data_IF_330014802365
#
_entry.id   IF_330014802365
#
_cell.length_a   1.000
_cell.length_b   1.000
_cell.length_c   1.000
_cell.angle_alpha   90.00
_cell.angle_beta   90.00
_cell.angle_gamma   90.00
#
_symmetry.space_group_name_H-M   'P 1'
#
loop_
_entity.id
_entity.type
_entity.pdbx_description
1 polymer ?
#
# COMPACT_ATOMS: atom_id res chain seq x y z
N UNK A 1 1.12 -18.46 -1.30
CA UNK A 1 1.76 -17.02 -1.14
C UNK A 1 1.56 -17.23 -2.80
N UNK A 2 1.45 -15.77 -3.11
CA UNK A 2 1.32 -14.89 -4.04
C UNK A 2 2.77 -14.11 -4.51
N UNK A 3 3.14 -14.44 -5.69
CA UNK A 3 4.24 -13.50 -6.17
C UNK A 3 3.94 -12.24 -7.34
N UNK A 4 4.14 -11.11 -7.49
CA UNK A 4 4.06 -10.38 -8.71
C UNK A 4 5.62 -9.38 -8.70
N UNK A 5 5.36 -8.41 -9.89
CA UNK A 5 7.05 -7.66 -10.06
C UNK A 5 6.14 -6.76 -10.12
N UNK A 6 7.07 -5.18 -9.80
CA UNK A 6 6.56 -3.73 -10.30
C UNK A 6 7.59 -3.43 -9.40
N UNK A 7 8.25 -2.14 -10.01
CA UNK A 7 9.07 -1.19 -9.87
C UNK A 7 10.72 -1.69 -10.13
N UNK A 8 10.77 -2.56 -10.48
CA UNK A 8 12.56 -3.56 -11.05
C UNK A 8 12.07 -4.90 -9.62
N UNK A 9 11.35 -4.84 -8.67
CA UNK A 9 11.54 -5.48 -7.63
C UNK A 9 10.54 -6.82 -7.52
N UNK A 10 10.43 -8.16 -7.60
CA UNK A 10 9.51 -9.20 -6.53
C UNK A 10 9.11 -8.92 -5.62
N UNK A 11 7.38 -8.95 -5.34
CA UNK A 11 6.90 -8.82 -4.31
C UNK A 11 6.69 -9.87 -3.88
N UNK A 12 6.22 -10.11 -2.66
CA UNK A 12 5.30 -11.28 -1.49
C UNK A 12 4.16 -10.88 -1.08
N UNK A 13 2.93 -11.36 -1.97
CA UNK A 13 1.73 -11.07 -1.14
C UNK A 13 1.36 -12.22 -0.24
N UNK A 14 0.74 -12.08 1.32
CA UNK A 14 -0.02 -12.85 2.34
C UNK A 14 -1.44 -12.25 2.54
N UNK A 15 -2.53 -12.94 1.52
CA UNK A 15 -3.69 -12.34 2.37
C UNK A 15 -4.47 -13.04 3.46
N UNK A 16 -4.43 -12.29 4.76
CA UNK A 16 -5.06 -12.97 6.63
C UNK A 16 -6.86 -12.70 6.11
N UNK A 17 -7.40 -13.62 6.19
CA UNK A 17 -9.21 -13.31 6.63
C UNK A 17 -8.97 -12.81 8.29
N UNK A 18 -9.67 -12.03 8.64
CA UNK A 18 -10.01 -11.90 10.61
C UNK A 18 -11.39 -12.43 10.22
N UNK A 19 -11.12 -13.73 10.85
CA UNK A 19 -12.51 -14.47 11.66
C UNK A 19 -13.74 -13.83 11.50
N UNK A 20 -14.70 -14.12 11.37
CA UNK A 20 -16.09 -13.66 11.41
C UNK A 20 -16.14 -12.14 10.92
N UNK A 21 -15.40 -11.58 10.22
CA UNK A 21 -15.59 -10.12 10.01
C UNK A 21 -15.26 -10.20 8.17
N UNK A 22 -15.72 -8.90 7.53
CA UNK A 22 -15.17 -8.52 6.36
C UNK A 22 -13.90 -8.45 5.82
N UNK A 23 -13.29 -8.55 7.10
CA UNK A 23 -11.99 -7.47 6.91
C UNK A 23 -10.88 -8.53 6.19
N UNK A 24 -10.05 -7.81 5.05
CA UNK A 24 -8.92 -8.88 4.65
C UNK A 24 -8.22 -8.18 4.86
N UNK A 25 -6.79 -8.70 5.01
CA UNK A 25 -5.68 -7.67 4.92
C UNK A 25 -4.28 -8.62 3.82
N UNK A 26 -3.56 -7.60 3.31
CA UNK A 26 -3.11 -8.07 2.56
C UNK A 26 -1.44 -7.42 2.66
N UNK A 27 -0.65 -8.34 3.64
CA UNK A 27 1.08 -8.33 3.49
C UNK A 27 1.37 -8.27 2.49
N UNK A 28 2.57 -7.21 2.20
CA UNK A 28 3.21 -7.12 1.01
C UNK A 28 4.88 -7.05 1.66
N UNK A 29 5.88 -7.97 1.15
CA UNK A 29 7.77 -8.01 1.30
C UNK A 29 7.94 -8.12 0.56
N UNK A 30 9.02 -7.67 -0.26
CA UNK A 30 10.27 -7.51 -1.12
C UNK A 30 11.40 -8.92 -0.53
N UNK A 31 10.84 -9.44 0.28
CA UNK A 31 11.77 -10.27 1.07
C UNK A 31 11.01 -11.81 0.70
N UNK A 32 11.59 -13.17 -0.06
CA UNK A 32 10.68 -14.11 -0.33
C UNK A 32 10.55 -14.91 1.19
N UNK A 33 9.10 -15.31 0.86
CA UNK A 33 9.21 -16.39 2.48
C UNK A 33 10.11 -17.29 2.76
N UNK A 34 10.65 -18.23 3.78
CA UNK A 34 11.84 -19.35 3.80
C UNK A 34 10.72 -20.69 3.91
N UNK A 35 9.52 -20.52 4.37
CA UNK A 35 8.52 -21.76 4.51
C UNK A 35 7.38 -21.92 4.23
N UNK A 36 6.73 -21.69 2.74
CA UNK A 36 5.87 -22.13 2.61
C UNK A 36 6.19 -23.14 1.30
N UNK A 37 4.77 -23.72 1.51
CA UNK A 37 4.92 -24.61 0.43
C UNK A 37 4.78 -24.21 -0.75
N UNK A 38 3.81 -23.77 -1.46
CA UNK A 38 3.89 -22.64 -2.47
C UNK A 38 3.87 -21.42 -2.90
N UNK A 39 4.71 -21.19 -3.76
CA UNK A 39 4.58 -19.89 -4.69
C UNK A 39 3.80 -19.38 -5.79
N UNK A 40 2.71 -18.98 -6.16
CA UNK A 40 2.01 -18.72 -7.54
C UNK A 40 2.41 -17.33 -7.86
N UNK A 41 3.02 -17.34 -8.79
CA UNK A 41 2.93 -16.12 -9.86
C UNK A 41 1.57 -15.64 -10.08
N UNK A 42 1.90 -13.83 -9.99
CA UNK A 42 0.73 -13.30 -10.64
C UNK A 42 0.97 -12.46 -12.02
N UNK A 43 0.57 -12.34 -13.05
CA UNK A 43 0.93 -12.36 -14.45
C UNK A 43 1.50 -10.32 -14.18
N UNK A 44 0.31 -9.95 -13.32
CA UNK A 44 0.81 -8.10 -13.71
C UNK A 44 0.72 -8.18 -12.04
N UNK A 45 1.24 -6.79 -12.08
CA UNK A 45 1.19 -6.08 -10.36
C UNK A 45 0.49 -5.83 -9.70
N UNK A 46 -0.06 -6.07 -8.52
CA UNK A 46 -0.75 -6.35 -7.43
C UNK A 46 -1.00 -4.65 -6.72
N UNK A 47 -0.05 -4.03 -6.70
CA UNK A 47 0.06 -2.99 -6.36
C UNK A 47 1.52 -1.52 -6.67
N UNK A 48 1.10 -0.53 -7.05
CA UNK A 48 1.94 -0.14 -7.98
C UNK A 48 2.09 1.29 -6.66
N UNK A 49 3.93 1.27 -6.12
CA UNK A 49 4.08 2.10 -5.38
C UNK A 49 5.00 3.48 -5.77
N UNK A 50 4.87 3.90 -7.02
CA UNK A 50 5.40 4.36 -7.85
C UNK A 50 6.78 4.92 -7.48
N UNK A 51 7.84 4.24 -7.09
CA UNK A 51 9.22 4.31 -6.77
C UNK A 51 8.65 4.46 -5.42
N UNK A 52 7.87 4.57 -4.64
CA UNK A 52 7.91 5.26 -2.65
C UNK A 52 8.26 4.11 -2.06
N UNK A 53 8.15 2.41 -2.52
CA UNK A 53 8.65 1.68 -1.67
C UNK A 53 9.87 2.01 -1.53
N UNK A 54 10.19 1.92 -0.19
CA UNK A 54 11.58 1.97 0.63
C UNK A 54 11.79 0.41 1.37
N UNK A 55 12.67 0.11 0.51
CA UNK A 55 13.23 -1.26 1.65
C UNK A 55 14.14 -0.36 3.48
N UNK A 56 13.16 -0.40 3.97
CA UNK A 56 14.50 -0.34 5.43
C UNK A 56 15.25 -1.43 5.66
N UNK A 57 16.46 -1.22 6.13
CA UNK A 57 17.44 -2.06 6.54
C UNK A 57 17.29 -3.00 7.42
N UNK A 58 17.51 -4.40 7.99
CA UNK A 58 17.46 -5.26 8.94
C UNK A 58 16.48 -5.40 9.78
N UNK A 59 17.23 -3.67 10.63
CA UNK A 59 16.87 -4.39 12.08
C UNK A 59 15.65 -2.93 12.34
N UNK A 60 15.11 -2.51 11.88
CA UNK A 60 13.61 -1.96 12.72
C UNK A 60 12.45 -3.18 12.65
N UNK A 61 12.23 -3.67 13.74
CA UNK A 61 10.67 -4.54 13.76
C UNK A 61 9.74 -3.82 13.73
N UNK A 62 9.54 -1.90 13.32
CA UNK A 62 8.54 -0.63 13.06
C UNK A 62 8.97 -0.44 11.91
N UNK A 63 8.32 -0.77 10.59
CA UNK A 63 8.46 -0.44 9.58
C UNK A 63 6.77 0.40 9.49
N UNK A 64 6.82 1.62 8.85
CA UNK A 64 5.36 2.31 8.81
C UNK A 64 4.57 1.65 7.62
N UNK A 65 3.32 1.59 8.09
CA UNK A 65 2.67 0.59 6.97
C UNK A 65 2.27 1.18 5.79
N UNK A 66 2.40 1.51 4.37
CA UNK A 66 1.73 1.59 3.72
C UNK A 66 0.36 1.09 3.33
N UNK A 67 -0.56 1.62 4.06
CA UNK A 67 -2.26 1.05 3.26
C UNK A 67 -2.57 1.53 2.59
N UNK A 68 -2.96 0.15 1.16
CA UNK A 68 -3.84 -0.11 0.17
C UNK A 68 -4.98 -0.55 0.49
N UNK A 69 -6.22 0.24 -0.05
CA UNK A 69 -7.39 0.37 0.02
C UNK A 69 -7.85 -0.40 -1.72
N UNK A 70 -8.89 -1.01 -1.92
CA UNK A 70 -9.35 -2.05 -2.90
C UNK A 70 -10.72 -1.05 -3.00
N UNK A 71 -10.94 -0.19 -4.03
CA UNK A 71 -12.60 0.10 -4.28
C UNK A 71 -13.04 -0.42 -5.27
N UNK A 72 -14.51 -0.39 -5.66
CA UNK A 72 -15.52 -0.82 -6.75
C UNK A 72 -15.25 0.71 -7.39
N UNK A 73 -15.44 2.13 -6.90
CA UNK A 73 -15.50 3.16 -7.56
C UNK A 73 -14.43 4.38 -7.55
N UNK A 74 -13.45 4.49 -8.29
CA UNK A 74 -12.51 5.10 -8.15
C UNK A 74 -12.61 6.62 -7.73
N UNK A 75 -13.72 7.02 -8.48
CA UNK A 75 -14.61 8.75 -8.11
C UNK A 75 -15.21 8.86 -7.17
N UNK A 76 -15.81 7.76 -6.50
CA UNK A 76 -16.14 8.39 -5.28
C UNK A 76 -15.53 7.98 -4.35
N UNK A 77 -14.81 7.07 -4.26
CA UNK A 77 -13.41 6.74 -3.27
C UNK A 77 -12.77 8.71 -3.13
N UNK A 78 -12.37 9.03 -3.96
CA UNK A 78 -11.58 10.55 -4.45
C UNK A 78 -12.26 10.80 -4.08
N UNK A 79 -13.84 11.58 -3.99
CA UNK A 79 -14.59 12.77 -3.76
C UNK A 79 -14.79 11.99 -2.30
N UNK A 80 -15.00 11.29 -1.94
CA UNK A 80 -14.97 10.70 0.47
C UNK A 80 -13.95 11.60 1.17
N UNK A 81 -13.00 10.83 0.09
CA UNK A 81 -11.67 11.42 0.78
C UNK A 81 -11.20 13.02 0.74
N UNK A 82 -11.66 13.91 0.02
CA UNK A 82 -11.86 15.01 -0.02
C UNK A 82 -12.65 15.71 0.91
N UNK A 83 -14.09 15.35 0.91
CA UNK A 83 -14.95 15.75 1.39
C UNK A 83 -15.39 15.59 2.76
N UNK A 84 -14.63 14.36 3.32
CA UNK A 84 -15.16 13.91 4.30
C UNK A 84 -13.46 14.17 5.21
N UNK A 85 -12.34 13.91 4.64
CA UNK A 85 -11.09 13.81 5.28
C UNK A 85 -10.61 15.16 5.08
N UNK A 86 -10.74 16.33 3.62
CA UNK A 86 -10.05 17.14 3.38
C UNK A 86 -8.41 16.79 2.73
N UNK A 87 -8.74 15.76 2.30
CA UNK A 87 -7.57 15.11 1.65
C UNK A 87 -7.61 15.11 -0.09
N UNK A 88 -6.78 15.80 -0.42
CA UNK A 88 -6.73 15.85 -1.97
C UNK A 88 -5.67 14.33 -2.59
N UNK A 89 -5.65 14.14 -3.45
CA UNK A 89 -4.71 12.46 -3.98
C UNK A 89 -3.32 13.64 -4.27
N UNK A 90 -2.29 12.98 -4.15
CA UNK A 90 -1.04 13.86 -4.52
C UNK A 90 -0.82 13.15 -5.92
N UNK A 91 -1.34 12.38 -6.11
CA UNK A 91 -0.83 11.38 -7.69
C UNK A 91 -2.20 10.34 -7.86
N UNK A 92 -2.92 10.54 -8.80
CA UNK A 92 -3.74 9.77 -9.10
C UNK A 92 -3.63 9.39 -10.89
N UNK A 93 -3.60 8.27 -11.41
CA UNK A 93 -3.52 7.42 -12.60
C UNK A 93 -3.81 5.50 -12.65
N UNK A 94 -3.85 5.34 -14.00
CA UNK A 94 -3.54 4.08 -14.47
C UNK A 94 -2.25 2.89 -14.57
N UNK A 95 -2.35 1.61 -13.90
CA UNK A 95 -1.12 1.24 -13.88
C UNK A 95 -1.74 -0.28 -14.91
N UNK A 96 -0.93 -1.51 -15.14
CA UNK A 96 -1.37 -2.27 -15.87
C UNK A 96 -2.46 -3.57 -15.40
N UNK A 97 -2.68 -3.21 -14.47
CA UNK A 97 -4.40 -3.48 -13.65
C UNK A 97 -5.48 -3.04 -13.28
N UNK A 98 -4.98 -1.71 -13.54
CA UNK A 98 -6.46 -0.93 -13.52
C UNK A 98 -5.96 0.63 -12.95
N UNK A 99 -6.30 1.12 -11.83
CA UNK A 99 -6.12 2.74 -11.15
C UNK A 99 -6.31 2.99 -9.78
N UNK A 100 -5.69 4.18 -9.99
CA UNK A 100 -5.54 4.01 -8.43
C UNK A 100 -4.97 5.75 -8.22
N UNK A 101 -5.08 6.26 -6.90
CA UNK A 101 -5.31 7.44 -6.21
C UNK A 101 -4.00 7.44 -5.31
N UNK A 102 -3.52 8.28 -4.66
CA UNK A 102 -2.19 8.02 -3.70
C UNK A 102 -2.75 9.67 -3.30
N UNK A 103 -2.59 9.78 -1.75
CA UNK A 103 -2.82 10.47 -0.79
C UNK A 103 -1.63 10.41 0.47
N UNK A 104 -1.34 11.74 0.59
CA UNK A 104 -0.49 11.73 1.57
C UNK A 104 -1.02 11.68 3.14
N UNK A 105 -1.07 11.05 3.84
CA UNK A 105 -1.76 10.23 5.28
C UNK A 105 -0.74 11.40 6.27
N UNK A 106 0.41 12.05 5.83
CA UNK A 106 0.90 12.93 6.71
C UNK A 106 0.10 13.51 7.44
N UNK A 107 -0.52 12.97 8.60
CA UNK A 107 -0.85 13.97 10.03
C UNK A 107 0.11 15.07 9.70
N UNK A 108 0.01 16.41 10.14
CA UNK A 108 1.18 17.05 10.67
C UNK A 108 1.00 17.12 12.42
N UNK A 109 2.03 15.47 12.53
CA UNK A 109 2.44 15.62 13.86
C UNK A 109 4.04 15.95 14.12
N UNK A 110 3.48 17.59 14.42
CA UNK A 110 4.75 18.10 14.73
C UNK A 110 4.34 17.22 16.18
N UNK A 111 6.02 16.86 16.45
CA UNK A 111 6.05 16.21 17.41
C UNK A 111 6.11 17.68 18.44
N UNK A 112 5.89 17.28 19.75
CA UNK A 112 6.04 18.75 20.51
C UNK A 112 7.29 19.20 20.74
N UNK A 113 8.43 18.30 20.56
CA UNK A 113 9.81 18.70 20.49
C UNK A 113 10.13 19.71 19.27
N UNK A 114 9.23 19.14 17.89
CA UNK A 114 9.97 20.23 16.67
C UNK A 114 10.48 19.43 16.01
N UNK A 115 10.57 17.98 16.39
CA UNK A 115 11.28 17.01 15.58
C UNK A 115 10.47 16.64 14.04
N UNK A 116 10.86 16.55 13.24
CA UNK A 116 10.36 16.36 12.01
C UNK A 116 10.54 14.49 12.05
N UNK A 117 9.77 13.40 12.08
CA UNK A 117 10.50 12.16 11.92
C UNK A 117 10.75 11.78 10.29
N UNK A 118 11.74 11.41 10.65
CA UNK A 118 12.21 11.07 8.78
C UNK A 118 11.31 9.57 8.08
N UNK A 119 9.99 9.23 9.19
CA UNK A 119 9.39 8.28 8.90
C UNK A 119 8.48 7.87 7.31
N UNK A 120 8.43 8.71 6.77
CA UNK A 120 7.80 8.88 5.62
C UNK A 120 7.44 7.57 4.64
N UNK A 121 6.44 6.79 5.11
CA UNK A 121 5.86 5.79 4.49
C UNK A 121 4.49 6.04 4.79
N UNK A 122 3.93 7.25 5.13
CA UNK A 122 2.68 7.59 5.16
C UNK A 122 1.73 7.73 4.25
N UNK A 123 2.21 7.39 3.12
CA UNK A 123 1.28 7.29 1.87
C UNK A 123 0.15 6.44 2.54
N UNK A 124 -0.98 6.79 1.88
CA UNK A 124 -2.21 5.73 1.77
C UNK A 124 -2.91 5.83 -0.12
N UNK A 125 -2.92 4.00 -0.33
CA UNK A 125 -3.55 4.33 -1.84
C UNK A 125 -4.73 3.80 -1.60
N UNK A 126 -5.82 4.05 -2.60
CA UNK A 126 -7.06 3.70 -2.79
C UNK A 126 -6.26 3.34 -4.34
N UNK A 127 -7.27 1.90 -4.77
CA UNK A 127 -7.00 1.19 -6.10
C UNK A 127 -8.34 0.46 -6.80
N UNK A 128 -8.75 0.50 -7.89
CA UNK A 128 -9.82 -0.24 -8.70
C UNK A 128 -8.75 -0.80 -9.16
N UNK A 129 -9.10 -2.29 -9.40
CA UNK A 129 -8.74 -3.40 -10.41
C UNK A 129 -9.93 -3.48 -11.45
N UNK A 130 -9.54 -3.40 -12.49
CA UNK A 130 -9.90 -3.81 -14.36
C UNK A 130 -9.36 -4.93 -14.91
#
# INVERSE_FOLDING_TARGET
VLSWDADGLTFYSVIAHVPKSQEIYEFISPQKPTNVDEIVHFPVARHYFGGRFQIRAQDNRNVPLHMSQTTRDLTHAVKFFKDVLGLDPVEQTTFDGGRYAIYNLTTDMTSTDGTTSDLNMQYGQVQLWE
#
